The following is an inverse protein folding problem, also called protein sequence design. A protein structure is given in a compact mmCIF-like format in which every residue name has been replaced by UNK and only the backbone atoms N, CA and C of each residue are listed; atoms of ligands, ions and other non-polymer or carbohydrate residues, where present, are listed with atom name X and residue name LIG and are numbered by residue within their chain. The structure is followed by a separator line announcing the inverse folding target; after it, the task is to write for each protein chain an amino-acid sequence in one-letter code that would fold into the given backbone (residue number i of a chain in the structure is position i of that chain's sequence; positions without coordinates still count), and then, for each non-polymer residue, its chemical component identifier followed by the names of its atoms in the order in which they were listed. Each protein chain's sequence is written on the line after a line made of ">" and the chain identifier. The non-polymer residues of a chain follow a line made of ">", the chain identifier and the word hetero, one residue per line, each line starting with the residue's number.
data_IF_460248239883
#
_entry.id   IF_460248239883
#
_cell.length_a   1.000
_cell.length_b   1.000
_cell.length_c   1.000
_cell.angle_alpha   90.00
_cell.angle_beta   90.00
_cell.angle_gamma   90.00
#
_symmetry.space_group_name_H-M   'P 1'
#
loop_
_entity.id
_entity.type
_entity.pdbx_description
1 polymer ?
#
# COMPACT_ATOMS: atom_id res chain seq x y z
N UNK A 1 -0.25 6.34 7.98
CA UNK A 1 -1.39 5.53 8.42
C UNK A 1 -1.30 3.96 7.81
N UNK A 2 -0.27 3.38 6.96
CA UNK A 2 0.13 2.05 7.07
C UNK A 2 1.54 1.73 7.72
N UNK A 3 1.68 2.94 8.86
CA UNK A 3 3.04 2.27 9.62
C UNK A 3 2.95 1.13 10.50
N UNK A 4 1.44 0.84 10.77
CA UNK A 4 1.52 -0.95 11.91
C UNK A 4 1.78 -1.78 11.06
N UNK A 5 1.38 -1.33 9.70
CA UNK A 5 1.67 -2.33 8.32
C UNK A 5 3.18 -3.05 8.24
N UNK A 6 3.44 -1.67 8.17
CA UNK A 6 5.07 -1.72 8.06
C UNK A 6 5.82 -2.44 8.81
N UNK A 7 5.40 -1.87 10.46
CA UNK A 7 6.20 -2.77 11.42
C UNK A 7 5.93 -4.08 11.49
N UNK A 8 4.57 -4.67 11.16
CA UNK A 8 3.98 -5.77 11.16
C UNK A 8 4.67 -6.98 10.44
N UNK A 9 5.06 -6.45 8.86
CA UNK A 9 5.69 -7.38 8.00
C UNK A 9 7.10 -7.17 8.77
N UNK A 10 7.67 -6.28 9.40
CA UNK A 10 9.19 -6.40 9.75
C UNK A 10 9.06 -7.21 10.63
N UNK A 11 8.37 -7.54 11.44
CA UNK A 11 8.39 -8.37 12.90
C UNK A 11 8.09 -9.67 12.37
N UNK A 12 7.91 -10.00 11.42
CA UNK A 12 7.18 -11.16 10.59
C UNK A 12 8.47 -11.91 10.05
N UNK A 13 9.88 -10.99 10.50
CA UNK A 13 11.19 -11.22 9.29
C UNK A 13 11.37 -10.98 7.80
N UNK A 14 10.21 -9.38 7.81
CA UNK A 14 10.19 -9.02 6.07
C UNK A 14 11.73 -8.04 5.91
N UNK A 15 12.52 -8.00 4.84
CA UNK A 15 13.04 -6.19 4.85
C UNK A 15 12.08 -5.60 4.26
N UNK A 16 11.64 -4.70 4.52
CA UNK A 16 10.47 -3.73 3.83
C UNK A 16 11.19 -2.27 3.76
N UNK A 17 10.95 -2.01 2.70
CA UNK A 17 11.45 -0.52 2.02
C UNK A 17 10.08 0.23 2.34
N UNK A 18 10.34 1.18 2.64
CA UNK A 18 9.31 2.16 2.97
C UNK A 18 8.77 3.85 2.16
N UNK A 19 8.77 3.93 1.29
CA UNK A 19 8.49 5.57 0.71
C UNK A 19 7.57 6.17 1.51
N UNK A 20 8.39 7.33 2.18
CA UNK A 20 8.03 8.65 2.50
C UNK A 20 8.35 9.67 2.42
N UNK A 21 7.73 10.95 2.45
CA UNK A 21 7.91 12.19 2.30
C UNK A 21 8.69 12.97 3.06
N UNK A 22 8.64 12.45 4.98
CA UNK A 22 8.92 12.66 5.97
C UNK A 22 10.33 12.16 6.70
N UNK A 23 11.24 12.34 6.80
CA UNK A 23 12.49 11.73 7.29
C UNK A 23 12.22 11.29 8.60
N UNK A 24 12.17 12.31 9.44
CA UNK A 24 11.76 12.06 11.24
C UNK A 24 11.16 10.57 11.46
N UNK A 25 9.81 10.88 10.65
CA UNK A 25 8.98 9.89 10.21
C UNK A 25 9.00 8.58 10.04
N UNK A 26 10.05 8.00 9.00
CA UNK A 26 10.56 6.73 8.39
C UNK A 26 11.92 7.02 9.58
N UNK A 27 12.43 7.74 10.52
CA UNK A 27 13.73 7.54 11.10
C UNK A 27 12.90 7.16 12.87
N UNK A 28 11.97 7.37 13.04
CA UNK A 28 10.87 6.87 14.05
C UNK A 28 10.41 5.41 13.77
N UNK A 29 10.25 5.23 12.29
CA UNK A 29 9.64 3.76 12.30
C UNK A 29 10.91 2.51 12.71
N UNK A 30 11.84 3.29 11.68
CA UNK A 30 13.21 2.05 11.49
C UNK A 30 13.64 1.87 13.14
N UNK A 31 13.93 3.04 14.31
CA UNK A 31 14.15 3.17 15.65
C UNK A 31 13.33 2.30 16.29
N UNK A 32 11.83 2.10 15.80
CA UNK A 32 10.95 1.19 16.67
C UNK A 32 11.03 -0.91 15.77
N UNK A 33 11.47 -0.91 14.92
CA UNK A 33 11.60 -1.96 14.26
C UNK A 33 13.31 -2.66 14.47
N UNK A 34 13.94 -1.98 15.65
CA UNK A 34 15.37 -1.94 15.33
C UNK A 34 15.65 -3.41 16.03
N UNK A 35 14.71 -3.74 17.12
CA UNK A 35 15.06 -5.15 17.53
C UNK A 35 14.27 -6.43 16.60
N UNK A 36 13.21 -6.28 15.56
CA UNK A 36 12.68 -7.35 14.73
C UNK A 36 13.38 -8.26 13.94
N UNK A 37 12.63 -9.73 13.50
CA UNK A 37 13.35 -10.16 12.88
C UNK A 37 13.60 -9.87 11.44
N UNK A 38 12.99 -8.83 11.18
CA UNK A 38 13.54 -8.20 10.22
C UNK A 38 13.70 -6.91 10.44
N UNK A 39 13.78 -5.88 8.77
CA UNK A 39 14.17 -4.75 9.33
C UNK A 39 13.29 -3.35 8.32
N UNK A 40 13.34 -2.45 8.28
CA UNK A 40 12.79 -1.32 7.90
C UNK A 40 13.92 -0.69 6.67
N UNK A 41 14.07 -0.37 5.71
CA UNK A 41 14.39 0.44 4.43
C UNK A 41 14.01 1.76 4.33
N UNK A 42 14.42 2.78 4.94
CA UNK A 42 13.88 4.24 4.60
C UNK A 42 14.15 5.06 3.71
N UNK A 43 12.79 5.09 3.07
CA UNK A 43 13.51 6.06 1.02
C UNK A 43 12.48 7.08 1.03
N UNK A 44 12.74 8.52 2.07
CA UNK A 44 12.61 9.78 2.15
C UNK A 44 12.57 10.60 0.91
N UNK A 45 11.62 10.33 0.04
CA UNK A 45 11.58 10.47 -1.14
C UNK A 45 9.73 11.11 -1.48
N UNK A 46 9.75 11.38 -2.49
CA UNK A 46 7.64 11.98 -2.53
C UNK A 46 7.95 11.29 -4.16
N UNK A 47 6.93 9.94 -4.16
CA UNK A 47 6.61 8.80 -5.17
C UNK A 47 6.15 10.03 -6.55
N UNK A 48 5.78 10.90 -6.48
CA UNK A 48 5.73 11.79 -7.53
C UNK A 48 7.12 12.23 -8.50
N UNK A 49 8.01 12.18 -7.89
CA UNK A 49 9.17 12.19 -8.48
C UNK A 49 9.71 10.66 -9.22
N UNK A 50 8.82 10.67 -10.33
CA UNK A 50 9.05 8.96 -11.02
C UNK A 50 10.59 8.51 -10.96
N UNK A 51 11.53 9.45 -11.52
CA UNK A 51 13.10 9.30 -11.87
C UNK A 51 14.00 9.22 -10.11
N UNK A 52 13.18 10.04 -9.17
CA UNK A 52 14.40 9.18 -7.64
C UNK A 52 13.10 8.23 -6.87
N UNK A 53 11.73 7.62 -7.49
CA UNK A 53 11.45 7.00 -6.91
C UNK A 53 11.50 5.55 -7.60
N UNK A 54 11.91 5.16 -8.95
CA UNK A 54 12.47 4.33 -9.63
C UNK A 54 14.04 4.33 -9.12
N UNK A 55 14.83 5.06 -8.97
CA UNK A 55 15.99 4.90 -8.56
C UNK A 55 16.40 4.65 -7.74
N UNK A 56 15.54 5.02 -6.70
CA UNK A 56 15.68 4.44 -5.29
C UNK A 56 15.16 3.01 -5.10
N UNK A 57 13.99 2.20 -5.86
CA UNK A 57 13.81 0.96 -6.27
C UNK A 57 14.77 0.13 -6.30
N UNK A 58 15.66 0.90 -7.54
CA UNK A 58 17.22 0.07 -8.02
C UNK A 58 17.62 -0.61 -7.23
N UNK A 59 18.38 0.51 -5.98
CA UNK A 59 19.28 0.28 -5.12
C UNK A 59 18.45 -0.49 -4.15
N UNK A 60 17.04 -0.39 -3.41
CA UNK A 60 16.76 -1.58 -2.99
C UNK A 60 16.70 -2.81 -3.23
N UNK A 61 16.51 -2.99 -4.84
CA UNK A 61 16.89 -4.36 -5.39
C UNK A 61 18.05 -4.69 -5.27
N UNK A 62 19.05 -4.00 -6.00
CA UNK A 62 20.26 -4.53 -5.96
C UNK A 62 20.67 -4.75 -4.33
N UNK A 63 20.25 -4.27 -3.23
CA UNK A 63 20.59 -4.45 -1.43
C UNK A 63 20.23 -5.81 -0.80
N UNK A 64 19.00 -6.08 -1.42
CA UNK A 64 18.04 -6.65 -0.64
C UNK A 64 17.28 -7.67 -1.55
N UNK A 65 17.21 -8.06 -2.67
CA UNK A 65 16.61 -8.74 -3.65
C UNK A 65 15.47 -8.00 -4.40
N UNK A 66 14.92 -8.73 -4.85
CA UNK A 66 13.57 -8.70 -5.98
C UNK A 66 12.35 -8.19 -4.25
N UNK A 67 11.58 -7.74 -5.15
CA UNK A 67 10.17 -7.43 -4.33
C UNK A 67 9.26 -8.45 -4.21
N UNK A 68 8.57 -9.50 -3.54
CA UNK A 68 7.38 -10.18 -3.64
C UNK A 68 6.63 -9.79 -3.09
N UNK A 69 6.19 -8.47 -2.46
CA UNK A 69 5.01 -7.28 -2.09
C UNK A 69 5.47 -5.99 -2.71
N UNK A 70 3.57 -5.82 -2.90
CA UNK A 70 3.90 -4.23 -2.49
C UNK A 70 2.55 -4.10 -2.37
N UNK A 71 2.83 -2.63 -1.13
CA UNK A 71 1.70 -2.08 -0.60
C UNK A 71 1.27 -0.71 -0.86
N UNK A 72 0.76 -0.04 -1.95
CA UNK A 72 0.79 1.20 -2.65
C UNK A 72 -0.38 1.52 -2.28
N UNK A 73 -0.35 2.30 -1.03
CA UNK A 73 -1.55 4.06 -0.86
C UNK A 73 -1.03 4.74 -2.17
N UNK A 74 -1.65 4.95 -2.99
CA UNK A 74 -0.79 6.31 -4.08
C UNK A 74 -2.23 6.70 -4.22
N UNK A 75 -2.41 7.96 -4.43
CA UNK A 75 -3.47 8.72 -4.48
C UNK A 75 -3.74 9.11 -5.80
N UNK A 76 -5.26 9.44 -6.56
CA UNK A 76 -5.30 9.21 -7.79
C UNK A 76 -4.52 10.76 -8.40
N UNK A 77 -4.43 11.33 -7.81
CA UNK A 77 -3.35 12.64 -8.04
C UNK A 77 -2.36 12.25 -8.90
N UNK A 78 -1.80 10.97 -8.34
CA UNK A 78 0.13 10.33 -9.43
C UNK A 78 -0.41 9.33 -9.28
N UNK A 79 -1.10 9.01 -10.68
CA UNK A 79 -1.67 7.79 -11.24
C UNK A 79 -0.35 6.59 -12.19
N UNK A 80 0.69 7.42 -12.72
CA UNK A 80 1.37 7.39 -13.19
C UNK A 80 2.55 6.79 -12.22
N UNK A 81 2.58 7.54 -10.78
CA UNK A 81 3.68 6.32 -9.98
C UNK A 81 3.32 5.10 -9.27
N UNK A 82 2.07 4.82 -9.75
CA UNK A 82 1.55 3.43 -9.18
C UNK A 82 1.85 2.18 -10.52
N UNK A 83 1.79 3.04 -11.90
CA UNK A 83 2.17 2.08 -12.88
C UNK A 83 3.79 2.01 -12.98
N UNK A 84 4.31 3.01 -12.94
CA UNK A 84 5.81 3.08 -12.76
C UNK A 84 6.23 1.90 -11.68
N UNK A 85 5.61 1.99 -10.62
CA UNK A 85 5.85 1.07 -9.40
C UNK A 85 5.90 -0.69 -9.78
N UNK A 86 4.44 -0.47 -10.76
CA UNK A 86 4.46 -2.22 -10.98
C UNK A 86 5.38 -2.33 -12.52
N UNK A 87 5.51 -1.45 -13.58
CA UNK A 87 6.19 -1.90 -14.46
C UNK A 87 7.92 -1.87 -13.47
N UNK A 88 8.21 -1.33 -13.22
CA UNK A 88 9.95 -1.70 -12.58
C UNK A 88 9.81 -3.28 -11.92
N UNK A 89 8.84 -3.40 -11.07
CA UNK A 89 8.59 -4.89 -10.39
C UNK A 89 8.58 -6.11 -11.29
N UNK A 90 7.61 -5.48 -12.44
CA UNK A 90 7.14 -6.44 -13.49
C UNK A 90 8.86 -6.86 -14.15
N UNK A 91 9.62 -5.93 -13.93
CA UNK A 91 10.71 -6.37 -15.04
C UNK A 91 11.98 -7.00 -14.33
N UNK A 92 12.31 -6.65 -12.75
CA UNK A 92 12.27 -6.95 -11.85
C UNK A 92 12.69 -8.05 -10.51
N UNK A 93 11.28 -8.63 -10.75
CA UNK A 93 11.16 -9.97 -9.95
C UNK A 93 10.25 -10.68 -10.51
N UNK A 94 10.50 -12.10 -10.33
CA UNK A 94 9.38 -13.18 -10.74
C UNK A 94 8.01 -13.09 -10.55
N UNK A 95 7.60 -12.64 -9.59
CA UNK A 95 6.52 -12.89 -9.08
C UNK A 95 6.40 -11.57 -7.65
N UNK A 96 5.24 -10.54 -7.93
CA UNK A 96 4.97 -9.88 -6.97
C UNK A 96 3.37 -9.51 -6.60
N UNK A 97 3.11 -9.65 -5.33
CA UNK A 97 1.79 -9.15 -5.16
C UNK A 97 1.91 -7.64 -4.93
N UNK A 98 0.99 -6.95 -5.49
CA UNK A 98 0.75 -5.84 -5.44
C UNK A 98 -0.67 -5.53 -4.95
N UNK A 99 -1.14 -4.92 -3.85
CA UNK A 99 -2.30 -4.50 -2.87
C UNK A 99 -1.80 -2.88 -3.47
N UNK A 100 -2.59 -2.53 -3.94
CA UNK A 100 -3.58 -1.29 -4.53
C UNK A 100 -4.00 -1.00 -3.03
N UNK A 101 -3.88 0.35 -2.13
CA UNK A 101 -4.58 0.30 -1.20
C UNK A 101 -5.39 1.72 -2.02
N UNK A 102 -6.93 2.11 -1.68
CA UNK A 102 -7.90 3.75 -2.33
C UNK A 102 -8.87 3.70 -1.27
N UNK A 103 -8.66 5.20 -0.87
CA UNK A 103 -9.98 5.76 -0.21
C UNK A 103 -11.60 5.17 -0.71
N UNK A 104 -12.05 5.34 0.31
CA UNK A 104 -13.77 5.18 -0.18
C UNK A 104 -14.35 5.23 -1.52
N UNK A 105 -13.97 6.98 -2.21
CA UNK A 105 -14.16 7.77 -3.33
C UNK A 105 -14.23 6.15 -4.31
N UNK A 106 -13.41 4.53 -4.10
CA UNK A 106 -13.37 4.07 -5.43
C UNK A 106 -14.31 2.92 -4.92
N UNK A 107 -15.25 3.54 -4.10
CA UNK A 107 -16.65 2.40 -4.26
C UNK A 107 -17.75 3.41 -4.41
N UNK A 108 -17.60 4.75 -4.84
CA UNK A 108 -18.76 5.02 -5.43
C UNK A 108 -19.50 4.56 -6.22
N UNK A 109 -20.88 4.09 -6.13
CA UNK A 109 -21.54 3.91 -6.93
C UNK A 109 -21.95 4.15 -8.55
N UNK A 110 -21.99 5.39 -8.59
CA UNK A 110 -22.28 6.27 -9.77
C UNK A 110 -20.52 6.19 -10.46
N UNK A 111 -19.57 6.66 -9.69
CA UNK A 111 -17.83 6.67 -10.15
C UNK A 111 -16.56 5.89 -10.16
N UNK A 112 -17.35 5.06 -9.21
CA UNK A 112 -16.09 4.35 -8.12
C UNK A 112 -15.68 2.78 -9.53
N UNK A 113 -15.10 2.47 -9.68
CA UNK A 113 -13.96 1.15 -10.25
C UNK A 113 -13.69 -0.17 -9.31
N UNK A 114 -14.68 -1.04 -9.08
CA UNK A 114 -13.62 -2.12 -8.25
C UNK A 114 -12.72 -2.96 -9.02
N UNK A 115 -13.13 -2.64 -10.75
CA UNK A 115 -12.04 -3.44 -11.32
C UNK A 115 -10.92 -3.28 -11.47
N UNK A 116 -9.73 -3.79 -12.11
CA UNK A 116 -8.11 -3.73 -11.61
C UNK A 116 -8.04 -2.12 -12.85
N UNK A 117 -7.38 -1.71 -12.99
CA UNK A 117 -6.61 -0.39 -13.72
C UNK A 117 -6.10 -1.57 -15.59
N UNK A 118 -6.48 -1.13 -16.20
CA UNK A 118 -6.54 -2.28 -17.66
C UNK A 118 -4.86 -2.21 -18.08
N UNK A 119 -3.81 -1.36 -17.19
CA UNK A 119 -2.52 -1.81 -17.36
C UNK A 119 -1.99 -2.78 -16.59
N UNK A 120 -2.61 -3.21 -15.47
CA UNK A 120 -2.78 -4.18 -15.13
C UNK A 120 -2.38 -5.43 -15.95
N UNK A 121 -3.12 -5.80 -16.79
CA UNK A 121 -3.28 -7.21 -18.09
C UNK A 121 -1.68 -6.99 -18.61
N UNK A 122 -0.94 -5.75 -18.51
CA UNK A 122 -0.06 -5.89 -19.07
C UNK A 122 1.49 -6.61 -18.13
N UNK A 123 1.18 -6.83 -16.93
CA UNK A 123 1.92 -7.48 -16.16
C UNK A 123 1.51 -8.74 -15.36
N UNK A 124 1.44 -9.76 -16.28
CA UNK A 124 1.13 -10.92 -15.77
C UNK A 124 2.02 -11.72 -14.44
N UNK A 125 2.72 -11.49 -14.03
CA UNK A 125 4.11 -11.90 -13.02
C UNK A 125 3.49 -10.87 -11.51
N UNK A 126 2.98 -9.59 -11.51
CA UNK A 126 2.20 -8.69 -10.72
C UNK A 126 0.49 -8.91 -10.54
N UNK A 127 0.14 -10.26 -10.13
CA UNK A 127 -1.37 -10.63 -9.44
C UNK A 127 -1.65 -9.21 -8.84
N UNK A 128 -2.44 -8.20 -9.50
CA UNK A 128 -3.33 -7.03 -8.57
C UNK A 128 -4.26 -7.75 -7.71
N UNK A 129 -4.34 -6.84 -6.15
CA UNK A 129 -5.25 -7.13 -5.09
C UNK A 129 -5.54 -5.53 -4.85
N UNK A 130 -6.89 -5.42 -4.33
CA UNK A 130 -7.43 -4.00 -4.44
C UNK A 130 -7.69 -4.13 -2.71
N UNK A 131 -7.46 -3.06 -1.98
CA UNK A 131 -8.07 -2.39 -0.49
C UNK A 131 -8.45 -1.24 -0.76
N UNK A 132 -10.26 -1.14 -0.29
CA UNK A 132 -10.57 0.08 -0.33
C UNK A 132 -10.87 0.28 0.92
N UNK A 133 -10.73 1.68 1.76
CA UNK A 133 -10.56 2.08 2.59
C UNK A 133 -12.37 2.69 3.08
N UNK A 134 -12.80 2.50 3.41
CA UNK A 134 -14.37 3.26 4.18
C UNK A 134 -14.16 4.02 5.24
N UNK A 135 -15.31 3.26 6.08
CA UNK A 135 -15.71 4.74 7.14
C UNK A 135 -16.43 3.46 8.67
N UNK A 136 -16.59 4.02 9.55
CA UNK A 136 -17.20 3.16 10.48
C UNK A 136 -18.39 3.67 10.76
N UNK A 137 -19.87 2.99 10.90
CA UNK A 137 -20.54 3.32 11.42
C UNK A 137 -21.11 3.22 12.91
N UNK A 138 -21.05 3.88 13.84
CA UNK A 138 -20.86 3.74 15.39
C UNK A 138 -22.63 4.50 16.04
N UNK A 139 -23.09 3.81 16.33
CA UNK A 139 -24.35 4.87 16.97
C UNK A 139 -25.13 5.89 15.77
N UNK A 140 -25.32 5.46 15.15
CA UNK A 140 -26.14 5.69 13.67
C UNK A 140 -25.50 6.94 13.42
N UNK A 141 -23.84 6.97 13.35
CA UNK A 141 -23.03 8.13 12.95
C UNK A 141 -21.86 7.17 12.32
N UNK A 142 -21.04 8.48 11.48
CA UNK A 142 -20.04 7.46 10.67
C UNK A 142 -18.76 8.71 11.51
N UNK A 143 -17.61 8.12 11.12
CA UNK A 143 -16.50 8.69 11.69
C UNK A 143 -15.34 7.69 10.60
N UNK A 144 -14.25 8.51 10.25
CA UNK A 144 -12.86 7.99 9.70
C UNK A 144 -12.71 6.88 10.15
N UNK A 145 -11.82 5.80 9.32
CA UNK A 145 -10.97 4.84 9.95
C UNK A 145 -10.15 5.56 10.59
N UNK A 146 -9.29 4.71 11.75
CA UNK A 146 -7.97 5.15 12.14
C UNK A 146 -7.08 4.42 11.62
N UNK A 147 -5.68 4.92 12.02
CA UNK A 147 -4.29 4.52 11.60
C UNK A 147 -4.11 2.95 11.71
N UNK A 148 -4.96 2.55 12.84
CA UNK A 148 -4.82 1.23 13.24
C UNK A 148 -5.86 0.00 12.56
N UNK A 149 -7.20 0.62 12.21
CA UNK A 149 -7.81 0.13 11.40
C UNK A 149 -6.90 -0.35 10.15
N UNK A 150 -6.81 0.81 9.76
CA UNK A 150 -6.19 1.08 8.03
C UNK A 150 -5.25 0.07 8.11
N UNK A 151 -4.28 0.16 8.93
CA UNK A 151 -2.96 -1.02 9.19
C UNK A 151 -3.71 -2.25 9.11
N UNK A 152 -4.38 -2.27 10.57
CA UNK A 152 -4.89 -4.04 10.57
C UNK A 152 -5.51 -4.27 10.00
N UNK A 153 -6.67 -3.61 8.67
CA UNK A 153 -7.11 -4.03 7.48
C UNK A 153 -6.68 -4.44 6.59
N UNK A 154 -5.64 -3.87 6.20
CA UNK A 154 -4.30 -3.48 4.86
C UNK A 154 -3.64 -5.18 5.24
N UNK A 155 -3.27 -5.49 6.50
CA UNK A 155 -2.57 -6.69 6.80
C UNK A 155 -3.17 -7.83 6.84
N UNK A 156 -4.43 -7.56 7.36
CA UNK A 156 -5.48 -8.85 7.10
C UNK A 156 -6.00 -9.48 5.13
N UNK A 157 -5.51 -8.35 4.30
CA UNK A 157 -6.27 -8.58 3.13
C UNK A 157 -4.82 -9.02 2.83
N UNK A 158 -3.52 -8.39 2.93
CA UNK A 158 -2.20 -9.12 2.83
C UNK A 158 -2.05 -10.46 3.04
N UNK A 159 -1.82 -10.66 4.50
CA UNK A 159 -1.80 -12.47 5.17
C UNK A 159 -2.61 -13.14 4.45
N UNK A 160 -4.09 -12.76 3.96
CA UNK A 160 -5.04 -14.08 3.30
C UNK A 160 -4.98 -13.63 2.12
N UNK A 161 -4.08 -12.89 1.50
CA UNK A 161 -4.14 -12.76 0.07
C UNK A 161 -5.34 -12.49 -1.03
N UNK A 162 -5.87 -11.88 0.02
CA UNK A 162 -8.00 -10.94 -0.84
C UNK A 162 -7.39 -10.37 -1.86
N UNK A 163 -8.05 -10.84 -3.24
CA UNK A 163 -8.04 -10.55 -4.56
C UNK A 163 -8.77 -8.92 -4.40
N UNK A 164 -9.70 -9.10 -3.61
CA UNK A 164 -10.42 -7.67 -3.33
C UNK A 164 -10.87 -7.53 -1.75
N UNK A 165 -10.96 -6.55 -1.15
CA UNK A 165 -11.45 -5.90 0.39
C UNK A 165 -11.82 -5.17 0.34
N UNK A 166 -12.57 -4.98 1.44
CA UNK A 166 -13.09 -3.39 1.38
C UNK A 166 -12.73 -3.82 3.73
N UNK A 167 -11.98 -2.37 3.90
CA UNK A 167 -11.56 -1.76 6.03
C UNK A 167 -12.65 -0.92 6.01
N UNK A 168 -13.91 -1.37 6.70
CA UNK A 168 -15.03 -0.98 7.50
C UNK A 168 -16.20 -1.10 6.35
N UNK A 169 -16.68 -0.03 6.43
CA UNK A 169 -18.05 -0.02 5.36
C UNK A 169 -17.97 1.14 4.68
N UNK A 170 -18.17 0.98 3.38
CA UNK A 170 -18.41 1.94 2.12
C UNK A 170 -19.96 2.48 1.63
N UNK A 171 -20.90 1.85 2.39
CA UNK A 171 -22.34 2.12 2.68
C UNK A 171 -23.10 2.13 3.74
N UNK A 172 -23.91 2.75 4.17
CA UNK A 172 -24.23 3.77 2.61
C UNK A 172 -23.86 4.59 2.27
N UNK A 173 -24.13 5.19 1.16
CA UNK A 173 -23.11 6.10 0.63
C UNK A 173 -23.76 8.00 1.46
N UNK A 174 -24.55 7.74 1.43
CA UNK A 174 -25.10 8.74 2.41
C UNK A 174 -24.61 8.87 3.70
N UNK A 175 -23.80 8.07 4.53
CA UNK A 175 -23.72 7.88 5.69
C UNK A 175 -21.80 8.30 5.70
N UNK A 176 -21.11 8.76 4.16
CA UNK A 176 -19.63 8.99 4.25
C UNK A 176 -19.36 9.79 4.88
N UNK A 177 -18.55 9.93 5.73
CA UNK A 177 -18.16 11.21 6.23
C UNK A 177 -17.65 12.79 5.27
#
# INVERSE_FOLDING_TARGET
>A
MLRGLSLALAEEGHMVSVVARTPSRLKSLTDEAKDFSGAINPLPLDYRDGTRLLKALRQAVERFGPFGLAVCWIHSTAPEALRQVAGFIADTSESCRLFHVRGSAAAHPLTGSRRPPGWTASYPNIPYRQVILGFVIEGGRSRWLTHAEISGGVLDAVRNDRLFSIVGTVEPWSLRP
#
